data_IF_188129224059
#
_entry.id   IF_188129224059
#
_cell.length_a   1.000
_cell.length_b   1.000
_cell.length_c   1.000
_cell.angle_alpha   90.00
_cell.angle_beta   90.00
_cell.angle_gamma   90.00
#
_symmetry.space_group_name_H-M   'P 1'
#
loop_
_entity.id
_entity.type
_entity.pdbx_description
1 polymer ?
#
# COMPACT_ATOMS: atom_id res chain seq x y z
N UNK A 1 -9.02 20.05 14.24
CA UNK A 1 -9.76 19.37 15.25
C UNK A 1 -8.48 18.27 15.72
N UNK A 2 -8.41 18.19 17.06
CA UNK A 2 -7.68 17.09 17.69
C UNK A 2 -9.02 15.47 17.76
N UNK A 3 -8.94 15.00 16.93
CA UNK A 3 -9.43 13.61 17.44
C UNK A 3 -8.76 13.41 18.80
N UNK A 4 -9.52 12.94 19.78
CA UNK A 4 -9.14 12.61 21.19
C UNK A 4 -8.58 11.67 21.06
N UNK A 5 -7.08 11.35 21.86
CA UNK A 5 -6.33 9.99 22.03
C UNK A 5 -7.72 9.26 22.85
N UNK A 6 -8.63 9.14 23.83
CA UNK A 6 -9.35 8.30 23.61
C UNK A 6 -9.96 7.42 22.64
N UNK A 7 -10.36 8.48 21.43
CA UNK A 7 -11.25 7.74 20.19
C UNK A 7 -10.26 6.50 19.40
N UNK A 8 -8.72 7.50 18.84
CA UNK A 8 -7.83 6.13 18.69
C UNK A 8 -7.65 4.86 19.46
N UNK A 9 -7.39 4.67 20.62
CA UNK A 9 -7.47 3.33 21.69
C UNK A 9 -8.60 2.72 21.47
N UNK A 10 -9.79 3.21 21.74
CA UNK A 10 -10.69 2.23 21.49
C UNK A 10 -10.90 1.77 20.06
N UNK A 11 -10.80 2.41 18.66
CA UNK A 11 -11.09 2.02 17.45
C UNK A 11 -9.91 1.01 17.20
N UNK A 12 -8.75 0.98 18.03
CA UNK A 12 -7.26 -0.13 17.90
C UNK A 12 -7.86 -1.08 18.74
N UNK A 13 -8.53 -0.88 20.00
CA UNK A 13 -8.65 -2.45 21.04
C UNK A 13 -9.63 -2.85 19.90
N UNK A 14 -11.12 -1.84 19.18
CA UNK A 14 -12.26 -2.81 18.52
C UNK A 14 -11.32 -3.57 17.15
N UNK A 15 -10.36 -3.19 16.27
CA UNK A 15 -9.89 -3.79 15.27
C UNK A 15 -8.99 -4.70 16.03
N UNK A 16 -8.44 -4.92 17.22
CA UNK A 16 -7.52 -6.36 17.83
C UNK A 16 -9.13 -7.43 18.46
N UNK A 17 -9.71 -7.03 18.57
CA UNK A 17 -11.11 -8.03 19.13
C UNK A 17 -11.45 -8.69 17.62
N UNK A 18 -11.95 -7.78 16.89
CA UNK A 18 -12.01 -8.68 15.41
C UNK A 18 -10.75 -9.10 15.19
N UNK A 19 -8.96 -8.66 14.88
CA UNK A 19 -8.54 -9.77 14.64
C UNK A 19 -8.79 -11.23 15.39
N UNK A 20 -8.69 -10.81 16.98
CA UNK A 20 -8.64 -12.16 17.45
C UNK A 20 -9.89 -13.30 17.86
N UNK A 21 -11.09 -12.51 17.24
CA UNK A 21 -12.10 -13.29 16.65
C UNK A 21 -11.75 -14.32 15.72
N UNK A 22 -11.33 -13.93 14.81
CA UNK A 22 -10.40 -14.78 13.27
C UNK A 22 -10.30 -15.73 13.17
N UNK A 23 -10.39 -16.89 13.24
CA UNK A 23 -9.65 -18.31 13.41
C UNK A 23 -8.62 -18.03 12.04
N UNK A 24 -7.23 -19.13 11.97
CA UNK A 24 -6.33 -18.96 11.07
C UNK A 24 -6.82 -18.73 9.36
N UNK A 25 -6.82 -17.99 9.20
CA UNK A 25 -7.52 -17.12 7.65
C UNK A 25 -8.27 -16.28 7.59
N UNK A 26 -8.89 -16.47 8.34
CA UNK A 26 -10.23 -14.92 8.45
C UNK A 26 -9.68 -13.77 8.54
N UNK A 27 -8.45 -13.59 9.49
CA UNK A 27 -7.91 -12.33 9.86
C UNK A 27 -8.12 -10.65 9.33
N UNK A 28 -7.13 -11.75 7.54
CA UNK A 28 -7.57 -10.17 7.17
C UNK A 28 -8.81 -9.50 6.57
N UNK A 29 -9.47 -10.76 6.13
CA UNK A 29 -11.09 -9.75 5.35
C UNK A 29 -11.61 -9.31 7.11
N UNK A 30 -11.34 -9.51 8.27
CA UNK A 30 -11.91 -8.79 9.25
C UNK A 30 -11.57 -7.21 8.98
N UNK A 31 -10.15 -7.51 9.24
CA UNK A 31 -9.32 -6.53 9.18
C UNK A 31 -9.65 -5.39 8.25
N UNK A 32 -10.31 -5.92 6.85
CA UNK A 32 -10.26 -4.94 6.07
C UNK A 32 -12.00 -4.80 5.81
N UNK A 33 -12.63 -5.59 6.52
CA UNK A 33 -14.21 -4.97 6.49
C UNK A 33 -14.46 -4.09 7.22
N UNK A 34 -13.60 -4.14 8.60
CA UNK A 34 -13.27 -2.95 9.86
C UNK A 34 -12.88 -1.35 9.00
N UNK A 35 -11.91 -2.08 8.26
CA UNK A 35 -11.37 -0.58 7.84
C UNK A 35 -12.67 0.20 6.94
N UNK A 36 -13.55 -0.96 5.93
CA UNK A 36 -14.68 -0.21 5.08
C UNK A 36 -15.67 0.33 6.51
N UNK A 37 -15.96 -0.41 7.40
CA UNK A 37 -17.09 0.50 8.00
C UNK A 37 -16.37 1.27 8.82
N UNK A 38 -15.33 1.45 8.98
CA UNK A 38 -14.41 2.51 10.01
C UNK A 38 -14.83 3.70 8.43
N UNK A 39 -14.15 3.98 6.98
CA UNK A 39 -14.27 4.35 6.51
C UNK A 39 -15.55 5.06 5.42
N UNK A 40 -16.75 4.04 6.24
CA UNK A 40 -17.95 4.51 5.66
C UNK A 40 -18.38 5.79 6.63
N UNK A 41 -17.69 5.47 8.27
CA UNK A 41 -18.19 6.49 9.36
C UNK A 41 -17.15 7.99 9.13
N UNK A 42 -17.06 8.25 10.02
CA UNK A 42 -15.85 9.78 9.96
C UNK A 42 -14.51 9.52 9.60
N UNK A 43 -14.27 8.41 10.05
CA UNK A 43 -12.27 7.73 9.55
C UNK A 43 -12.36 8.42 7.31
N UNK A 44 -11.34 8.72 7.49
CA UNK A 44 -11.10 9.04 6.12
C UNK A 44 -9.90 8.53 5.23
N UNK A 45 -8.91 7.92 6.43
CA UNK A 45 -7.55 7.32 6.41
C UNK A 45 -7.41 6.18 6.89
N UNK A 46 -7.55 4.82 6.28
CA UNK A 46 -7.40 3.66 7.21
C UNK A 46 -5.89 3.19 6.78
N UNK A 47 -4.90 2.54 7.69
CA UNK A 47 -3.84 1.76 7.14
C UNK A 47 -3.74 0.72 7.95
N UNK A 48 -3.16 -0.50 7.39
CA UNK A 48 -3.17 -1.60 8.33
C UNK A 48 -1.85 -2.48 7.45
N UNK A 49 -1.22 -3.43 8.01
CA UNK A 49 -0.10 -4.45 7.43
C UNK A 49 -1.20 -5.75 7.14
N UNK A 50 -0.52 -6.10 5.52
CA UNK A 50 -0.40 -7.31 5.07
C UNK A 50 1.06 -8.29 5.50
N UNK A 51 1.04 -9.17 6.56
CA UNK A 51 2.37 -10.10 5.95
C UNK A 51 2.41 -11.03 5.11
N UNK A 52 3.63 -11.55 5.03
CA UNK A 52 3.86 -12.76 4.76
C UNK A 52 4.63 -12.71 2.85
N UNK A 53 4.94 -11.32 2.78
CA UNK A 53 5.95 -10.45 1.97
C UNK A 53 7.73 -10.79 2.16
N UNK A 54 8.00 -11.14 3.40
CA UNK A 54 9.45 -11.05 3.61
C UNK A 54 10.32 -12.63 3.62
N UNK A 55 10.00 -13.03 2.13
CA UNK A 55 10.04 -14.49 1.72
C UNK A 55 11.71 -14.88 1.67
N UNK A 56 12.19 -15.06 2.83
CA UNK A 56 14.20 -15.32 2.26
C UNK A 56 13.86 -16.71 2.18
N UNK A 57 13.38 -17.53 2.14
CA UNK A 57 13.79 -19.31 1.41
C UNK A 57 11.89 -19.55 0.67
N UNK A 58 12.28 -20.04 -0.46
CA UNK A 58 10.97 -20.81 -0.96
C UNK A 58 9.53 -20.00 -1.23
N UNK A 59 10.21 -18.69 -1.91
CA UNK A 59 9.51 -17.46 -2.21
C UNK A 59 8.31 -18.46 -3.40
N UNK A 60 8.20 -18.78 -4.09
CA UNK A 60 7.63 -19.73 -5.00
C UNK A 60 6.34 -20.04 -4.09
N UNK A 61 6.31 -20.78 -2.72
CA UNK A 61 4.68 -21.11 -2.04
C UNK A 61 4.73 -20.10 -0.94
N UNK A 62 5.44 -19.01 -1.05
CA UNK A 62 5.11 -17.73 0.40
C UNK A 62 4.30 -16.86 -0.33
N UNK A 63 4.84 -16.41 -1.77
CA UNK A 63 4.41 -15.31 -2.75
C UNK A 63 3.39 -15.45 -2.88
N UNK A 64 2.38 -17.16 -3.39
CA UNK A 64 0.92 -17.21 -3.86
C UNK A 64 -0.08 -16.33 -2.91
N UNK A 65 0.32 -16.61 -1.65
CA UNK A 65 -0.63 -16.59 -0.45
C UNK A 65 -0.66 -15.12 -0.08
N UNK A 66 0.57 -14.43 -0.21
CA UNK A 66 0.58 -12.84 0.05
C UNK A 66 0.06 -12.34 -1.01
N UNK A 67 -0.33 -12.40 -2.15
CA UNK A 67 -0.72 -12.35 -3.45
C UNK A 67 -2.17 -12.00 -3.28
N UNK A 68 -2.69 -13.69 -2.50
CA UNK A 68 -4.15 -13.39 -2.35
C UNK A 68 -4.69 -12.61 -1.20
N UNK A 69 -4.01 -12.67 -0.55
CA UNK A 69 -4.46 -12.02 1.09
C UNK A 69 -4.64 -10.75 0.54
N UNK A 70 -3.55 -9.86 -0.17
CA UNK A 70 -3.75 -8.50 -0.89
C UNK A 70 -5.13 -8.68 -1.65
N UNK A 71 -4.83 -9.34 -2.45
CA UNK A 71 -6.39 -9.54 -3.27
C UNK A 71 -7.49 -9.59 -2.08
N UNK A 72 -7.80 -10.34 -1.21
CA UNK A 72 -8.25 -10.29 -0.42
C UNK A 72 -9.20 -9.20 0.19
N UNK A 73 -7.78 -8.50 0.44
CA UNK A 73 -8.12 -6.90 1.10
C UNK A 73 -8.72 -6.19 0.23
N UNK A 74 -8.01 -6.18 -1.25
CA UNK A 74 -8.95 -5.25 -1.68
C UNK A 74 -9.91 -5.17 -2.42
N UNK A 75 -10.98 -6.60 -2.62
CA UNK A 75 -12.00 -7.05 -3.16
C UNK A 75 -13.07 -6.57 -1.70
N UNK A 76 -12.29 -6.95 -0.99
CA UNK A 76 -13.07 -6.75 0.87
C UNK A 76 -13.13 -5.15 0.90
N UNK A 77 -12.26 -4.66 0.61
CA UNK A 77 -12.44 -3.13 0.80
C UNK A 77 -13.75 -2.21 -0.04
N UNK A 78 -13.42 -2.78 -1.57
CA UNK A 78 -14.09 -2.73 -2.55
C UNK A 78 -15.74 -2.93 -2.35
N UNK A 79 -15.66 -4.01 -1.70
CA UNK A 79 -17.65 -4.69 -1.47
C UNK A 79 -18.12 -3.83 -0.63
N UNK A 80 -17.55 -3.53 0.63
CA UNK A 80 -17.78 -3.12 2.22
C UNK A 80 -17.76 -1.68 1.59
N UNK A 81 -17.32 -0.66 1.31
CA UNK A 81 -17.48 0.89 1.06
C UNK A 81 -19.05 0.98 -0.23
N UNK A 82 -19.06 0.23 -1.08
CA UNK A 82 -20.26 0.45 -1.96
C UNK A 82 -19.31 1.56 -2.56
N UNK A 83 -20.80 2.20 -2.62
CA UNK A 83 -20.69 3.89 -3.39
C UNK A 83 -19.72 4.98 -3.13
N UNK A 84 -19.04 4.06 -1.88
CA UNK A 84 -17.77 5.00 -1.24
C UNK A 84 -16.87 4.77 -2.09
N UNK A 85 -16.61 3.66 -2.75
CA UNK A 85 -15.40 3.47 -3.05
C UNK A 85 -15.42 4.30 -4.62
N UNK A 86 -15.94 4.80 -5.33
CA UNK A 86 -16.28 5.68 -6.26
C UNK A 86 -14.82 7.15 -5.98
N UNK A 87 -15.04 6.96 -4.51
CA UNK A 87 -13.99 8.38 -3.71
C UNK A 87 -13.12 7.90 -3.56
N UNK A 88 -12.60 6.40 -3.11
CA UNK A 88 -11.47 5.69 -2.21
C UNK A 88 -10.55 5.71 -3.52
N UNK A 89 -9.16 5.81 -2.79
CA UNK A 89 -7.86 5.32 -3.47
C UNK A 89 -7.11 4.41 -2.09
N UNK A 90 -6.70 3.21 -2.86
CA UNK A 90 -5.48 2.02 -1.98
C UNK A 90 -4.66 2.24 -2.36
N UNK A 91 -3.52 2.66 -1.72
CA UNK A 91 -2.34 2.40 -2.12
C UNK A 91 -1.43 1.21 -1.28
N UNK A 92 -1.43 -0.32 -1.87
CA UNK A 92 -0.53 -1.14 -1.39
C UNK A 92 0.69 -1.12 -1.55
N UNK A 93 1.62 -0.71 -0.41
CA UNK A 93 3.06 -0.36 -0.74
C UNK A 93 3.85 -0.94 0.31
N UNK A 94 5.14 -1.65 0.00
CA UNK A 94 6.30 -2.43 0.88
C UNK A 94 7.08 -1.11 1.74
N UNK A 95 7.63 -1.31 2.33
CA UNK A 95 8.36 -0.76 3.30
C UNK A 95 10.13 -0.96 2.84
N UNK A 96 10.12 -2.20 2.17
CA UNK A 96 11.66 -2.62 1.13
C UNK A 96 10.97 -3.16 0.08
N UNK A 97 12.15 -3.05 -1.03
CA UNK A 97 12.12 -3.93 -2.36
C UNK A 97 12.77 -5.45 -1.77
N UNK A 98 12.23 -6.01 -2.97
CA UNK A 98 13.33 -7.75 -2.94
C UNK A 98 14.21 -7.67 -4.18
N UNK A 99 15.19 -8.66 -3.93
CA UNK A 99 16.21 -8.77 -5.09
C UNK A 99 15.78 -9.15 -6.29
N UNK A 100 15.73 -8.96 -7.41
CA UNK A 100 15.50 -9.49 -8.66
C UNK A 100 15.59 -11.10 -8.89
N UNK A 101 16.79 -11.44 -7.99
CA UNK A 101 17.21 -12.95 -8.20
C UNK A 101 16.77 -13.43 -7.07
N UNK A 102 16.07 -14.84 -7.49
CA UNK A 102 16.12 -15.82 -6.07
C UNK A 102 17.88 -16.25 -5.82
N UNK A 103 17.79 -16.11 -4.29
CA UNK A 103 18.77 -16.66 -3.54
C UNK A 103 19.08 -17.75 -3.10
N UNK A 104 20.34 -18.57 -3.15
CA UNK A 104 20.09 -19.99 -3.11
C UNK A 104 19.19 -20.94 -2.53
N UNK A 105 18.48 -20.58 -1.68
CA UNK A 105 16.92 -20.95 -0.50
C UNK A 105 16.04 -21.04 -1.50
N UNK A 106 15.91 -20.30 -2.53
CA UNK A 106 14.61 -20.47 -3.53
C UNK A 106 13.69 -19.23 -2.84
N UNK A 107 14.57 -18.22 -1.84
CA UNK A 107 13.68 -17.16 -1.80
C UNK A 107 14.59 -15.78 -2.52
N UNK A 108 14.13 -14.83 -1.90
CA UNK A 108 15.05 -13.77 -2.24
C UNK A 108 15.63 -12.63 -0.67
N UNK A 109 16.44 -12.24 -1.14
CA UNK A 109 17.14 -10.94 0.08
C UNK A 109 16.13 -9.79 -0.06
N UNK A 110 16.39 -8.64 0.82
CA UNK A 110 16.37 -7.62 0.78
C UNK A 110 17.03 -6.48 -0.10
N UNK A 111 16.18 -6.16 -0.86
CA UNK A 111 16.69 -4.93 -2.46
C UNK A 111 15.43 -3.58 -2.21
N UNK A 112 16.68 -2.83 -3.17
CA UNK A 112 16.03 -1.50 -2.65
C UNK A 112 14.58 -0.50 -3.71
N UNK A 113 14.53 -1.71 -5.24
CA UNK A 113 13.62 -1.11 -5.82
C UNK A 113 12.33 -2.20 -5.81
N UNK A 114 11.01 -1.96 -6.06
CA UNK A 114 9.96 -2.68 -5.76
C UNK A 114 9.03 -1.91 -6.64
N UNK A 115 7.39 -2.80 -6.42
CA UNK A 115 6.43 -2.56 -7.74
C UNK A 115 5.06 -1.88 -6.01
N UNK A 116 4.61 -1.42 -6.28
CA UNK A 116 3.29 -0.64 -5.79
C UNK A 116 1.73 -1.17 -6.45
N UNK A 117 1.15 -1.48 -5.91
CA UNK A 117 -0.47 -1.65 -6.08
C UNK A 117 -0.91 -0.24 -6.17
N UNK A 118 -1.89 0.07 -6.56
CA UNK A 118 -3.06 0.78 -6.81
C UNK A 118 -4.30 0.47 -7.12
N UNK A 119 -5.15 0.56 -6.30
CA UNK A 119 -6.70 0.39 -6.93
C UNK A 119 -7.49 1.51 -6.39
N UNK A 120 -8.68 1.85 -6.52
CA UNK A 120 -9.73 2.65 -6.39
C UNK A 120 -10.90 3.04 -7.41
N UNK A 121 -11.86 3.22 -6.75
CA UNK A 121 -12.92 4.37 -8.15
C UNK A 121 -12.61 5.03 -8.30
N UNK A 122 -11.34 6.46 -7.57
CA UNK A 122 -11.02 7.82 -7.53
C UNK A 122 -9.84 7.81 -8.72
N UNK A 123 -9.09 6.33 -8.70
CA UNK A 123 -8.01 5.91 -9.00
C UNK A 123 -8.14 6.13 -11.03
N UNK A 124 -7.40 7.05 -11.27
CA UNK A 124 -7.23 7.00 -13.21
C UNK A 124 -6.41 5.63 -13.47
N UNK A 125 -7.23 4.18 -13.23
CA UNK A 125 -6.72 3.06 -13.74
C UNK A 125 -6.51 2.74 -14.83
N UNK A 126 -6.04 1.35 -15.13
CA UNK A 126 -5.69 1.07 -16.52
C UNK A 126 -4.00 1.37 -16.38
N UNK A 127 -3.37 1.84 -15.93
CA UNK A 127 -1.85 2.32 -16.17
C UNK A 127 -0.58 1.91 -15.50
N UNK A 128 0.20 1.93 -16.06
CA UNK A 128 1.72 1.55 -15.04
C UNK A 128 2.19 3.09 -15.20
N UNK A 129 2.18 3.64 -13.90
CA UNK A 129 2.77 4.48 -13.49
C UNK A 129 4.75 4.20 -13.23
N UNK A 130 5.59 5.30 -13.61
CA UNK A 130 6.70 5.23 -13.06
C UNK A 130 7.48 5.06 -14.84
N UNK A 131 8.78 4.75 -14.18
CA UNK A 131 10.16 3.75 -15.47
C UNK A 131 9.66 2.57 -15.55
N UNK A 132 9.87 1.40 -16.24
CA UNK A 132 10.09 0.03 -16.40
C UNK A 132 11.54 0.06 -16.75
N UNK A 133 12.72 0.04 -16.28
CA UNK A 133 13.78 0.20 -16.39
C UNK A 133 14.36 -1.70 -17.30
N UNK A 134 12.94 -2.39 -16.76
CA UNK A 134 13.47 -4.13 -17.44
C UNK A 134 14.51 -4.71 -16.06
N UNK A 135 14.86 -6.14 -16.40
CA UNK A 135 15.06 -7.06 -15.77
C UNK A 135 16.59 -7.89 -16.18
N UNK A 136 16.98 -6.79 -16.85
CA UNK A 136 18.48 -7.62 -17.55
C UNK A 136 19.62 -6.78 -16.57
N UNK A 137 20.96 -7.50 -16.50
CA UNK A 137 21.70 -6.82 -15.58
C UNK A 137 22.52 -5.66 -15.66
N UNK A 138 22.50 -4.97 -16.82
CA UNK A 138 22.92 -3.82 -16.85
C UNK A 138 21.39 -2.65 -16.34
N UNK A 139 20.03 -3.22 -16.50
CA UNK A 139 19.45 -2.04 -16.26
C UNK A 139 18.83 -2.32 -14.76
N UNK A 140 19.38 -3.57 -13.80
CA UNK A 140 19.68 -3.61 -12.22
C UNK A 140 20.28 -2.94 -11.44
N UNK A 141 19.95 -2.20 -10.40
CA UNK A 141 20.61 -1.29 -9.93
C UNK A 141 21.59 -2.60 -9.02
N UNK A 142 22.79 -2.07 -9.36
CA UNK A 142 24.27 -2.66 -8.68
C UNK A 142 24.30 -4.43 -9.63
N UNK A 143 23.61 -4.80 -10.72
CA UNK A 143 23.21 -5.76 -11.44
C UNK A 143 22.42 -7.09 -10.68
N UNK A 144 21.88 -6.29 -9.08
CA UNK A 144 21.63 -7.06 -8.20
C UNK A 144 19.35 -6.78 -7.82
N UNK A 145 19.27 -5.34 -8.02
CA UNK A 145 18.36 -4.79 -7.24
C UNK A 145 17.49 -4.23 -8.71
N UNK A 146 16.46 -4.31 -8.17
CA UNK A 146 15.18 -3.51 -9.58
C UNK A 146 16.10 -2.15 -9.10
N UNK A 147 15.79 -1.30 -10.33
CA UNK A 147 16.47 -0.13 -9.90
C UNK A 147 15.12 1.28 -10.02
N UNK A 148 15.51 1.62 -8.77
CA UNK A 148 14.56 2.40 -8.51
C UNK A 148 14.58 3.86 -9.56
N UNK A 149 13.39 3.74 -9.83
CA UNK A 149 13.04 4.78 -10.87
C UNK A 149 11.92 6.32 -10.20
N UNK A 150 11.63 6.08 -8.69
CA UNK A 150 11.31 7.50 -8.79
C UNK A 150 11.41 6.88 -7.02
N UNK A 151 10.08 7.96 -6.37
CA UNK A 151 10.13 8.30 -4.74
C UNK A 151 8.92 7.49 -4.58
N UNK A 152 8.06 6.32 -4.00
CA UNK A 152 6.99 6.40 -3.21
C UNK A 152 5.78 6.94 -2.53
N UNK A 153 6.78 8.17 -2.13
CA UNK A 153 5.97 9.36 -1.14
C UNK A 153 5.22 10.27 -1.92
N UNK A 154 5.96 10.44 -3.56
CA UNK A 154 4.86 10.93 -4.45
C UNK A 154 3.64 10.27 -5.04
N UNK A 155 3.81 9.29 -4.80
CA UNK A 155 2.48 8.89 -5.27
C UNK A 155 1.03 9.13 -3.89
N UNK A 156 1.62 8.79 -2.57
CA UNK A 156 1.19 9.20 -1.20
C UNK A 156 0.64 10.38 -1.67
N UNK A 157 1.79 11.57 -1.84
CA UNK A 157 1.68 13.02 -1.88
C UNK A 157 0.33 13.29 -3.16
N UNK A 158 0.46 12.56 -4.21
CA UNK A 158 -0.51 13.08 -4.87
C UNK A 158 -2.14 12.46 -4.47
N UNK A 159 -1.82 11.61 -3.84
CA UNK A 159 -3.40 10.75 -3.39
C UNK A 159 -3.76 12.20 -2.26
N UNK A 160 -3.10 12.40 -1.29
CA UNK A 160 -3.31 13.61 -0.52
C UNK A 160 -3.59 14.94 -1.14
N UNK A 161 -3.16 15.78 -2.01
CA UNK A 161 -2.83 16.61 -2.87
C UNK A 161 -4.61 16.27 -3.55
N UNK A 162 -4.75 15.40 -4.12
CA UNK A 162 -6.05 15.04 -5.14
C UNK A 162 -7.75 14.84 -4.03
N UNK A 163 -6.95 13.76 -2.92
CA UNK A 163 -8.55 13.41 -2.23
C UNK A 163 -8.85 14.89 -1.15
N UNK A 164 -7.89 14.87 -1.13
CA UNK A 164 -8.63 16.32 0.21
C UNK A 164 -8.09 17.52 0.51
N UNK A 165 -7.13 17.83 -1.03
CA UNK A 165 -6.81 19.74 -1.18
C UNK A 165 -5.58 19.97 -0.48
N UNK A 166 -4.69 19.01 -0.35
CA UNK A 166 -3.40 19.27 0.83
C UNK A 166 -2.46 20.17 -0.49
N UNK A 167 -2.52 21.13 0.24
CA UNK A 167 -1.02 22.43 -0.70
C UNK A 167 0.22 21.04 -1.00
N UNK A 168 1.04 21.61 -1.95
CA UNK A 168 2.05 20.85 -2.19
C UNK A 168 3.08 21.30 -1.18
N UNK A 169 3.36 22.35 -1.25
CA UNK A 169 3.82 23.26 -0.09
C UNK A 169 3.77 22.54 1.21
N UNK A 170 2.81 21.86 2.01
CA UNK A 170 2.26 21.83 3.10
C UNK A 170 3.11 20.19 3.14
N UNK A 171 2.73 19.33 1.89
CA UNK A 171 3.27 17.97 1.70
C UNK A 171 4.70 17.78 1.56
N UNK A 172 5.52 18.95 1.35
CA UNK A 172 6.70 18.94 1.14
C UNK A 172 7.53 19.21 2.20
N UNK A 173 7.11 19.98 2.30
CA UNK A 173 7.60 20.95 3.93
C UNK A 173 7.30 20.06 5.23
N UNK A 174 6.13 19.39 5.45
CA UNK A 174 5.07 18.84 6.76
C UNK A 174 5.02 17.31 6.60
N UNK A 175 4.18 16.98 5.61
CA UNK A 175 4.04 15.41 5.29
C UNK A 175 5.15 14.62 5.20
N UNK A 176 5.69 14.78 4.23
CA UNK A 176 7.15 14.11 3.47
C UNK A 176 8.18 15.27 2.73
N UNK A 177 8.95 15.84 4.22
CA UNK A 177 9.73 16.03 4.32
C UNK A 177 10.62 15.76 3.32
N UNK A 178 11.56 16.18 2.75
CA UNK A 178 12.85 15.98 1.20
C UNK A 178 12.45 15.78 -0.18
N UNK A 179 10.40 15.30 0.06
CA UNK A 179 9.87 14.49 -1.33
C UNK A 179 10.16 15.88 -2.45
N UNK A 180 10.24 15.86 -3.66
CA UNK A 180 10.06 16.64 -4.67
C UNK A 180 8.94 16.52 -5.22
N UNK A 181 7.83 17.35 -5.63
CA UNK A 181 6.27 16.95 -6.23
C UNK A 181 6.61 18.17 -7.54
N UNK A 182 7.29 17.92 -8.05
CA UNK A 182 7.30 18.65 -9.61
C UNK A 182 7.06 18.00 -10.26
N UNK A 183 7.11 16.51 -10.23
CA UNK A 183 6.93 15.68 -11.71
C UNK A 183 5.57 14.82 -10.67
N UNK A 184 5.17 14.90 -9.84
CA UNK A 184 4.30 13.65 -9.23
C UNK A 184 3.27 13.31 -10.38
N UNK A 185 3.05 12.12 -10.10
CA UNK A 185 1.85 12.16 -11.55
C UNK A 185 0.64 11.67 -10.85
N UNK A 186 -0.09 12.32 -11.81
CA UNK A 186 -1.87 12.49 -11.82
C UNK A 186 -2.35 11.56 -11.87
N UNK A 187 -2.89 10.66 -10.72
CA UNK A 187 -3.28 9.11 -10.35
C UNK A 187 -4.68 9.06 -10.06
N UNK A 188 -4.93 10.25 -10.44
CA UNK A 188 -6.39 10.88 -9.71
C UNK A 188 -7.56 10.99 -11.22
N UNK A 189 -9.16 10.60 -10.97
CA UNK A 189 -9.55 11.44 -12.16
C UNK A 189 -9.88 12.69 -11.54
#
# INVERSE_FOLDING_TARGET
GQAAPESYAETRDAMMQSVKSAGRGGGLEKVARFAAEQLLGETRIASFSINGWDTHAGQSRGLPRALRDLETAILTLKSGLGAVWGKTLVLAITEFGRTARENGTGGTDHGTGGAMVMAGGALKGGQVYGDWPGLDDLDLYQARDLQPTGDVRAYAGAALAGLFGLGRSDLEATVFPGLDMAGAPRILL
#
